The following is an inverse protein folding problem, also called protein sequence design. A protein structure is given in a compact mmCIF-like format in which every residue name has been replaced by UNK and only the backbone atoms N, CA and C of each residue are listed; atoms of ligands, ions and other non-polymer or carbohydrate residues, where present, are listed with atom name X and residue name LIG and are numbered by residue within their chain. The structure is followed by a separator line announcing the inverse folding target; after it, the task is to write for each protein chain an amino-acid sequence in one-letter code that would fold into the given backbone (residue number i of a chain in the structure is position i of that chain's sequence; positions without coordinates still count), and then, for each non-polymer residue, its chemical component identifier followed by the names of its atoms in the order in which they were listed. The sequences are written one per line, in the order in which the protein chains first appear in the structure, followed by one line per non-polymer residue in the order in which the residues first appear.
data_IF_863736619973
#
_entry.id   IF_863736619973
#
_cell.length_a   1.000
_cell.length_b   1.000
_cell.length_c   1.000
_cell.angle_alpha   90.00
_cell.angle_beta   90.00
_cell.angle_gamma   90.00
#
_symmetry.space_group_name_H-M   'P 1'
#
loop_
_entity.id
_entity.type
_entity.pdbx_description
1 polymer ?
#
# COMPACT_ATOMS: atom_id res chain seq x y z
N UNK A 1 6.99 -10.64 0.75
CA UNK A 1 5.84 -10.22 1.74
C UNK A 1 6.65 -9.19 2.42
N UNK A 2 7.71 -9.30 3.88
CA UNK A 2 8.22 -8.32 4.41
C UNK A 2 9.37 -7.31 4.06
N UNK A 3 10.07 -7.64 3.53
CA UNK A 3 11.05 -6.80 2.68
C UNK A 3 10.40 -5.77 2.31
N UNK A 4 9.03 -6.13 0.79
CA UNK A 4 8.77 -5.26 0.66
C UNK A 4 8.20 -4.51 1.20
N UNK A 5 7.43 -4.46 2.84
CA UNK A 5 6.79 -3.36 3.42
C UNK A 5 7.83 -3.08 4.01
N UNK A 6 9.00 -3.67 4.49
CA UNK A 6 9.95 -2.14 4.88
C UNK A 6 10.38 -1.11 4.23
N UNK A 7 10.63 -1.96 2.58
CA UNK A 7 10.90 -0.69 1.89
C UNK A 7 9.57 0.32 1.59
N UNK A 8 8.32 -0.29 1.47
CA UNK A 8 7.27 0.89 1.79
C UNK A 8 7.45 1.57 2.74
N UNK A 9 7.64 0.92 3.88
CA UNK A 9 7.42 1.96 5.20
C UNK A 9 8.57 2.88 5.36
N UNK A 10 9.44 2.90 4.40
CA UNK A 10 10.56 3.68 4.61
C UNK A 10 10.63 5.04 3.37
N UNK A 11 9.53 4.33 2.54
CA UNK A 11 9.34 5.92 1.59
C UNK A 11 7.95 6.74 1.50
N UNK A 12 7.16 5.79 2.19
CA UNK A 12 5.45 6.86 2.63
C UNK A 12 5.38 6.17 3.81
N UNK A 13 4.36 7.53 4.17
CA UNK A 13 3.87 7.63 5.67
C UNK A 13 3.02 6.30 6.05
N UNK A 14 2.68 5.12 5.61
CA UNK A 14 1.99 4.22 5.71
C UNK A 14 2.05 3.76 7.91
N UNK A 15 0.86 3.29 8.22
CA UNK A 15 1.08 2.75 9.51
C UNK A 15 1.53 1.07 9.26
N UNK A 16 1.84 0.25 9.69
CA UNK A 16 2.38 -0.91 9.55
C UNK A 16 1.90 -1.89 9.28
N UNK A 17 0.28 -1.66 9.85
CA UNK A 17 -0.69 -2.58 8.98
C UNK A 17 -0.97 -2.47 7.15
N UNK A 18 -1.18 -1.18 6.98
CA UNK A 18 -1.53 -0.72 5.95
C UNK A 18 0.35 -0.91 4.50
N UNK A 19 0.93 -0.85 5.31
CA UNK A 19 2.50 -1.30 4.54
C UNK A 19 2.31 -2.82 4.49
N UNK A 20 1.87 -3.68 5.26
CA UNK A 20 1.68 -5.03 5.11
C UNK A 20 0.57 -5.42 3.87
N UNK A 21 -0.69 -4.06 4.35
CA UNK A 21 -1.39 -4.58 2.76
C UNK A 21 -1.08 -3.77 1.43
N UNK A 22 -0.52 -3.10 1.74
CA UNK A 22 0.17 -2.35 0.63
C UNK A 22 1.56 -3.32 -0.27
N UNK A 23 2.21 -4.04 0.19
CA UNK A 23 3.07 -4.70 0.20
C UNK A 23 2.23 -6.16 -0.51
N UNK A 24 1.33 -6.70 -0.19
CA UNK A 24 0.79 -8.01 -0.50
C UNK A 24 0.14 -7.57 -1.57
N UNK A 25 -0.98 -6.52 -1.78
CA UNK A 25 -1.19 -5.76 -3.35
C UNK A 25 -0.66 -5.83 -4.09
N UNK A 26 0.82 -5.19 -4.20
CA UNK A 26 2.04 -5.02 -5.42
C UNK A 26 2.65 -6.32 -5.26
N UNK A 27 2.91 -7.24 -4.58
CA UNK A 27 3.45 -8.83 -4.69
C UNK A 27 2.39 -9.31 -5.59
N UNK A 28 1.23 -9.61 -5.41
CA UNK A 28 0.12 -9.90 -6.14
C UNK A 28 0.11 -9.47 -7.55
N UNK A 29 0.51 -8.30 -7.96
CA UNK A 29 0.40 -7.67 -9.24
C UNK A 29 -0.90 -6.87 -9.19
N UNK A 30 -1.78 -6.33 -8.13
CA UNK A 30 -2.93 -5.63 -7.99
C UNK A 30 -2.73 -4.34 -7.57
N UNK A 31 -2.61 -3.49 -8.62
CA UNK A 31 -2.50 -1.99 -8.22
C UNK A 31 -3.46 -1.11 -7.89
N UNK A 32 -4.57 -1.62 -7.17
CA UNK A 32 -6.22 -1.17 -7.43
C UNK A 32 -6.82 -1.86 -6.16
N UNK A 33 -7.05 -0.38 -4.89
CA UNK A 33 -6.89 -0.97 -3.31
C UNK A 33 -8.34 -0.21 -3.57
N UNK A 34 -9.35 -0.71 -3.13
CA UNK A 34 -10.94 -0.23 -2.38
C UNK A 34 -10.53 0.09 -1.34
N UNK A 35 -10.49 1.31 -0.94
CA UNK A 35 -10.02 1.63 0.38
C UNK A 35 -11.27 3.41 0.81
N UNK A 36 -11.71 3.32 1.95
CA UNK A 36 -12.10 4.92 2.50
C UNK A 36 -10.69 5.77 2.80
N UNK A 37 -9.27 4.80 3.28
CA UNK A 37 -8.16 5.38 3.91
C UNK A 37 -7.15 6.19 2.68
N UNK A 38 -7.30 7.73 2.99
CA UNK A 38 -6.67 8.17 1.89
C UNK A 38 -4.72 8.17 2.10
N UNK A 39 -4.22 7.52 2.73
CA UNK A 39 -2.79 6.85 3.42
C UNK A 39 -2.23 6.10 2.23
N UNK A 40 -3.17 5.46 1.72
CA UNK A 40 -3.23 4.47 0.36
C UNK A 40 -2.80 5.42 -0.97
N UNK A 41 -3.14 6.13 -1.01
CA UNK A 41 -2.74 7.28 -2.30
C UNK A 41 -1.42 8.15 -2.05
N UNK A 42 -0.44 7.80 -0.97
CA UNK A 42 0.91 8.21 -1.00
C UNK A 42 1.84 7.34 -1.32
N UNK A 43 1.50 5.74 -1.99
CA UNK A 43 2.03 4.82 -2.69
C UNK A 43 1.40 4.95 -4.18
N UNK A 44 2.87 5.66 -5.10
CA UNK A 44 2.35 5.67 -6.47
C UNK A 44 2.12 4.30 -6.85
N UNK A 45 2.28 3.69 -6.63
CA UNK A 45 2.15 1.88 -7.64
C UNK A 45 0.63 1.74 -7.39
N UNK A 46 0.18 2.37 -6.19
CA UNK A 46 -1.24 2.06 -5.77
C UNK A 46 -1.89 3.12 -6.16
N UNK A 47 -3.43 2.59 -6.93
CA UNK A 47 -4.52 3.54 -7.45
C UNK A 47 -5.74 3.15 -6.07
N UNK A 48 -5.94 4.12 -5.23
CA UNK A 48 -7.22 3.77 -4.48
C UNK A 48 -8.96 4.34 -5.04
N UNK A 49 -9.41 3.66 -4.99
CA UNK A 49 -10.97 3.67 -5.18
C UNK A 49 -11.37 3.44 -4.34
N UNK A 50 -12.23 4.81 -3.92
CA UNK A 50 -13.00 5.22 -2.20
C UNK A 50 -14.32 4.64 -3.28
N UNK A 51 -15.09 4.34 -2.18
CA UNK A 51 -17.02 3.55 -2.75
C UNK A 51 -17.96 4.00 -2.16
#
# INVERSE_FOLDING_TARGET
MVFKAHEIMGKHKLAAGDTIHAAMTLENKITTVVSYDEEFDSVEEIKRIEP
#
